data_IF_706049467387
#
_entry.id   IF_706049467387
#
_cell.length_a   1.000
_cell.length_b   1.000
_cell.length_c   1.000
_cell.angle_alpha   90.00
_cell.angle_beta   90.00
_cell.angle_gamma   90.00
#
_symmetry.space_group_name_H-M   'P 1'
#
loop_
_entity.id
_entity.type
_entity.pdbx_description
1 polymer ?
#
# COMPACT_ATOMS: atom_id res chain seq x y z
N UNK A 1 0.11 32.58 51.48
CA UNK A 1 -1.50 32.20 51.49
C UNK A 1 -1.12 32.64 49.27
N UNK A 2 -1.32 31.82 48.28
CA UNK A 2 -0.70 32.37 47.10
C UNK A 2 -1.19 30.64 46.82
N UNK A 3 -2.38 30.19 46.18
CA UNK A 3 -2.20 28.93 45.47
C UNK A 3 -3.87 28.75 44.64
N UNK A 4 -4.62 29.68 44.86
CA UNK A 4 -5.74 29.58 44.01
C UNK A 4 -6.28 30.67 43.04
N UNK A 5 -5.81 31.76 43.09
CA UNK A 5 -5.73 32.63 42.04
C UNK A 5 -5.30 32.25 40.94
N UNK A 6 -4.14 31.81 40.90
CA UNK A 6 -2.82 31.28 39.78
C UNK A 6 -3.43 30.32 39.45
N UNK A 7 -4.66 29.11 39.98
CA UNK A 7 -4.95 28.48 39.25
C UNK A 7 -6.08 28.91 38.43
N UNK A 8 -6.89 29.52 39.03
CA UNK A 8 -8.12 30.10 38.26
C UNK A 8 -7.38 31.13 36.78
N UNK A 9 -6.84 31.70 36.74
CA UNK A 9 -5.70 32.60 36.32
C UNK A 9 -5.30 31.54 35.12
N UNK A 10 -4.78 30.50 35.06
CA UNK A 10 -3.85 29.86 34.27
C UNK A 10 -4.97 29.03 33.55
N UNK A 11 -6.33 28.67 33.99
CA UNK A 11 -7.28 27.97 33.60
C UNK A 11 -8.43 29.23 32.36
N UNK A 12 -8.19 30.33 33.01
CA UNK A 12 -8.81 31.11 31.89
C UNK A 12 -8.12 30.95 30.41
N UNK A 13 -6.86 30.99 30.90
CA UNK A 13 -6.04 31.38 29.80
C UNK A 13 -5.76 30.26 28.73
N UNK A 14 -6.28 28.83 29.31
CA UNK A 14 -6.42 27.66 28.53
C UNK A 14 -7.67 27.68 27.57
N UNK A 15 -8.96 27.97 28.52
CA UNK A 15 -9.88 28.09 27.76
C UNK A 15 -10.17 28.93 26.82
N UNK A 16 -9.05 30.22 27.00
CA UNK A 16 -9.10 31.06 25.53
C UNK A 16 -8.16 30.56 24.62
N UNK A 17 -6.89 30.04 24.31
CA UNK A 17 -5.79 29.38 24.14
C UNK A 17 -7.21 28.41 23.12
N UNK A 18 -7.97 27.26 23.61
CA UNK A 18 -8.79 26.36 23.42
C UNK A 18 -9.85 26.99 22.45
N UNK A 19 -10.87 28.40 22.71
CA UNK A 19 -11.34 28.50 22.11
C UNK A 19 -10.60 29.38 20.96
N UNK A 20 -9.93 30.27 20.79
CA UNK A 20 -9.01 30.74 19.68
C UNK A 20 -8.55 29.32 18.71
N UNK A 21 -8.20 28.22 19.03
CA UNK A 21 -7.34 27.31 18.49
C UNK A 21 -9.02 26.41 17.74
N UNK A 22 -10.15 26.14 18.21
CA UNK A 22 -11.08 26.48 17.48
C UNK A 22 -11.71 27.09 16.86
N UNK A 23 -11.71 28.16 16.69
CA UNK A 23 -12.22 28.73 15.66
C UNK A 23 -11.31 29.48 14.77
N UNK A 24 -9.62 29.27 14.67
CA UNK A 24 -8.87 28.89 13.30
C UNK A 24 -9.16 27.99 12.77
N UNK A 25 -9.56 26.63 13.01
CA UNK A 25 -9.49 25.45 12.64
C UNK A 25 -10.74 25.16 12.16
N UNK A 26 -12.15 26.04 12.45
CA UNK A 26 -13.28 26.00 11.67
C UNK A 26 -13.36 26.98 10.76
N UNK A 27 -12.26 28.09 10.91
CA UNK A 27 -11.66 29.02 9.78
C UNK A 27 -11.09 27.91 8.49
N UNK A 28 -10.37 27.06 8.83
CA UNK A 28 -9.47 26.43 8.18
C UNK A 28 -10.32 25.26 7.61
N UNK A 29 -11.14 24.86 7.82
CA UNK A 29 -12.31 24.11 7.25
C UNK A 29 -13.33 24.80 6.09
N UNK A 30 -14.08 25.71 6.62
CA UNK A 30 -14.78 26.31 5.52
C UNK A 30 -13.99 26.87 4.42
N UNK A 31 -12.42 27.65 4.66
CA UNK A 31 -11.48 27.50 3.23
C UNK A 31 -11.59 26.20 2.95
N UNK A 32 -10.94 25.53 3.35
CA UNK A 32 -11.07 23.84 2.31
C UNK A 32 -12.47 23.25 2.01
N UNK A 33 -13.73 23.63 2.49
CA UNK A 33 -14.43 23.81 1.77
C UNK A 33 -14.95 24.39 0.84
N UNK A 34 -15.01 25.88 0.75
CA UNK A 34 -14.58 26.73 -0.15
C UNK A 34 -13.78 26.81 -1.63
N UNK A 35 -12.87 26.14 -1.07
CA UNK A 35 -11.97 25.36 -2.61
C UNK A 35 -12.34 24.05 -2.73
N UNK A 36 -12.97 23.26 -2.22
CA UNK A 36 -13.63 22.20 -2.98
C UNK A 36 -15.40 22.78 -3.64
N UNK A 37 -15.89 23.37 -3.24
CA UNK A 37 -17.32 24.17 -3.99
C UNK A 37 -16.82 24.80 -5.18
N UNK A 38 -15.78 25.98 -5.44
CA UNK A 38 -14.82 26.54 -6.60
C UNK A 38 -14.72 25.31 -7.57
N UNK A 39 -13.74 23.95 -6.82
CA UNK A 39 -13.28 23.32 -8.19
C UNK A 39 -14.19 22.43 -8.41
N UNK A 40 -15.25 22.23 -7.97
CA UNK A 40 -16.54 21.81 -8.35
C UNK A 40 -16.98 22.74 -9.51
N UNK A 41 -17.60 23.79 -9.09
CA UNK A 41 -18.04 24.64 -10.00
C UNK A 41 -17.14 24.81 -10.67
N UNK A 42 -15.87 25.07 -10.93
CA UNK A 42 -15.02 24.60 -12.13
C UNK A 42 -14.91 23.55 -12.93
N UNK A 43 -15.23 22.49 -12.59
CA UNK A 43 -15.44 20.96 -13.01
C UNK A 43 -16.88 21.48 -13.79
N UNK A 44 -17.97 21.87 -13.70
CA UNK A 44 -19.51 22.41 -13.95
C UNK A 44 -19.28 22.73 -15.14
N UNK A 45 -18.39 24.00 -15.03
CA UNK A 45 -18.23 25.38 -15.72
C UNK A 45 -17.37 24.51 -17.35
N UNK A 46 -16.69 24.14 -16.74
CA UNK A 46 -15.78 23.17 -18.29
C UNK A 46 -16.48 21.95 -18.86
N UNK A 47 -17.58 22.08 -18.98
CA UNK A 47 -18.97 21.13 -19.76
C UNK A 47 -19.76 21.97 -20.35
N UNK A 48 -19.58 21.97 -21.78
CA UNK A 48 -20.81 22.31 -22.21
C UNK A 48 -21.57 21.25 -23.04
N UNK A 49 -22.27 21.17 -22.67
CA UNK A 49 -23.76 20.18 -23.36
C UNK A 49 -23.92 21.07 -24.71
N UNK A 50 -23.88 21.06 -25.76
CA UNK A 50 -25.03 20.47 -26.73
C UNK A 50 -24.29 20.66 -28.40
N UNK A 51 -24.68 19.35 -29.05
CA UNK A 51 -24.73 19.05 -30.39
C UNK A 51 -24.47 19.57 -31.75
N UNK A 52 -23.59 18.19 -32.37
CA UNK A 52 -23.47 18.24 -33.88
C UNK A 52 -22.40 18.68 -34.16
N UNK A 53 -21.22 18.25 -34.19
CA UNK A 53 -20.29 18.24 -35.82
C UNK A 53 -19.73 17.15 -35.52
N UNK A 54 -20.07 16.52 -37.17
CA UNK A 54 -19.06 15.25 -37.62
C UNK A 54 -17.85 15.74 -37.86
N UNK A 55 -16.85 15.06 -36.94
CA UNK A 55 -15.67 15.06 -37.24
C UNK A 55 -14.98 13.63 -36.34
N UNK A 56 -14.44 13.38 -36.96
CA UNK A 56 -13.76 11.78 -36.17
C UNK A 56 -12.62 12.34 -35.44
N UNK A 57 -13.14 12.82 -34.27
CA UNK A 57 -11.92 12.82 -32.84
C UNK A 57 -11.67 11.64 -32.48
N UNK A 58 -10.31 11.30 -33.18
CA UNK A 58 -9.55 10.15 -32.54
C UNK A 58 -9.08 10.37 -31.12
N UNK A 59 -10.38 10.08 -30.31
CA UNK A 59 -10.17 9.98 -28.66
C UNK A 59 -9.04 8.86 -28.31
N UNK A 60 -8.14 9.61 -27.57
CA UNK A 60 -6.85 8.63 -27.67
C UNK A 60 -7.85 7.77 -26.43
N UNK A 61 -7.10 6.33 -26.12
CA UNK A 61 -7.55 5.71 -25.74
C UNK A 61 -7.09 5.93 -23.97
N UNK A 62 -7.80 6.37 -22.97
CA UNK A 62 -8.09 6.41 -22.02
C UNK A 62 -6.70 5.08 -21.57
N UNK A 63 -5.76 5.50 -21.27
CA UNK A 63 -4.61 4.19 -20.81
C UNK A 63 -5.69 3.23 -19.79
N UNK A 64 -4.95 1.91 -20.49
CA UNK A 64 -5.95 0.83 -20.14
C UNK A 64 -5.42 0.43 -18.44
N UNK A 65 -6.54 0.48 -17.39
CA UNK A 65 -6.16 0.32 -15.80
C UNK A 65 -5.03 -0.48 -15.98
N UNK A 66 -3.55 -0.49 -15.92
CA UNK A 66 -2.47 -1.31 -15.28
C UNK A 66 -3.14 -2.60 -14.77
N UNK A 67 -3.25 -4.13 -15.31
CA UNK A 67 -3.42 -5.09 -14.88
C UNK A 67 -2.64 -6.13 -14.32
N UNK A 68 -2.23 -6.63 -13.20
CA UNK A 68 -1.10 -7.46 -12.56
C UNK A 68 -1.12 -8.95 -13.05
N UNK A 69 -2.12 -9.51 -13.38
CA UNK A 69 -2.10 -10.81 -13.77
C UNK A 69 -1.84 -10.66 -14.93
N UNK A 70 -2.01 -9.84 -16.38
CA UNK A 70 -1.92 -9.46 -17.61
C UNK A 70 -0.35 -9.67 -17.49
N UNK A 71 0.00 -8.81 -16.90
CA UNK A 71 1.64 -8.03 -16.66
C UNK A 71 2.47 -9.67 -16.17
N UNK A 72 2.42 -9.92 -14.91
CA UNK A 72 2.65 -11.36 -14.59
C UNK A 72 2.68 -12.40 -15.94
N UNK A 73 1.42 -12.67 -16.36
CA UNK A 73 1.41 -13.65 -17.99
C UNK A 73 2.59 -13.03 -18.85
N UNK A 74 3.27 -11.78 -18.88
CA UNK A 74 3.64 -11.25 -20.13
C UNK A 74 4.81 -11.37 -19.94
N UNK A 75 5.46 -11.63 -18.29
CA UNK A 75 6.46 -11.87 -17.57
C UNK A 75 6.90 -13.01 -18.03
N UNK A 76 6.14 -14.07 -18.46
CA UNK A 76 6.23 -15.53 -18.41
C UNK A 76 6.02 -16.49 -17.94
N UNK A 77 5.06 -15.80 -16.47
CA UNK A 77 4.44 -16.45 -15.05
C UNK A 77 3.05 -17.61 -16.13
N UNK A 78 3.61 -18.19 -15.40
CA UNK A 78 2.31 -19.59 -15.56
C UNK A 78 1.33 -18.90 -14.67
N UNK A 79 0.38 -18.09 -14.26
CA UNK A 79 -0.11 -18.43 -13.13
C UNK A 79 -1.36 -18.55 -12.98
N UNK A 80 -2.07 -19.76 -14.08
CA UNK A 80 -2.77 -20.73 -13.86
C UNK A 80 -2.42 -21.84 -13.41
N UNK A 81 -1.20 -22.26 -13.33
CA UNK A 81 -0.76 -23.43 -13.29
C UNK A 81 -0.11 -23.27 -11.75
N UNK A 82 0.12 -22.38 -11.38
CA UNK A 82 0.70 -22.18 -10.20
C UNK A 82 -0.30 -22.34 -8.92
N UNK A 83 -0.79 -23.37 -8.24
CA UNK A 83 -1.54 -22.94 -7.71
C UNK A 83 -1.47 -23.21 -6.06
N UNK A 84 -0.14 -22.56 -5.92
CA UNK A 84 0.54 -21.98 -4.36
C UNK A 84 -0.14 -20.45 -4.58
N UNK A 85 -0.71 -19.89 -5.68
CA UNK A 85 -0.54 -18.43 -5.69
C UNK A 85 -1.88 -17.93 -6.22
N UNK A 86 -2.13 -16.84 -5.62
CA UNK A 86 -3.88 -16.58 -6.62
C UNK A 86 -3.70 -15.19 -7.08
N UNK A 87 -3.95 -15.22 -8.21
CA UNK A 87 -3.46 -13.86 -8.97
C UNK A 87 -4.70 -13.44 -9.68
N UNK A 88 -4.97 -11.85 -9.55
CA UNK A 88 -5.92 -11.31 -9.85
C UNK A 88 -5.50 -10.10 -10.52
N UNK A 89 -6.15 -9.13 -11.38
CA UNK A 89 -6.15 -7.79 -12.00
C UNK A 89 -5.29 -6.91 -10.94
N UNK A 90 -5.61 -7.28 -9.53
CA UNK A 90 -5.40 -6.08 -8.40
C UNK A 90 -4.72 -6.71 -7.69
N UNK A 91 -4.57 -7.99 -7.54
CA UNK A 91 -4.13 -8.69 -6.27
C UNK A 91 -3.32 -10.39 -6.32
N UNK A 92 -2.33 -10.38 -5.62
CA UNK A 92 -1.74 -11.62 -5.05
C UNK A 92 -1.59 -12.03 -3.70
N UNK A 93 -1.99 -13.51 -3.72
CA UNK A 93 -2.09 -13.77 -2.52
C UNK A 93 -1.74 -15.39 -2.33
N UNK A 94 -1.35 -15.78 -1.23
CA UNK A 94 -0.69 -17.10 -0.96
C UNK A 94 -0.07 -16.96 0.41
N UNK A 95 0.27 -17.99 0.86
CA UNK A 95 0.91 -19.12 1.87
C UNK A 95 2.44 -18.82 1.79
N UNK A 96 3.18 -17.59 2.65
CA UNK A 96 4.64 -17.79 2.63
C UNK A 96 5.13 -17.93 3.80
N UNK A 97 6.37 -18.68 4.44
CA UNK A 97 6.69 -18.82 5.42
C UNK A 97 7.83 -18.04 5.79
N UNK A 98 7.48 -16.88 6.51
CA UNK A 98 8.39 -15.63 6.96
C UNK A 98 8.94 -15.81 8.24
N UNK A 99 9.99 -15.20 8.00
CA UNK A 99 10.80 -14.72 9.72
C UNK A 99 10.62 -14.07 10.16
N UNK A 100 10.37 -14.16 11.72
CA UNK A 100 9.91 -12.74 12.81
C UNK A 100 10.62 -12.05 12.93
N UNK A 101 10.76 -10.98 13.26
CA UNK A 101 11.32 -9.43 13.65
C UNK A 101 12.22 -9.64 15.15
N UNK A 102 11.47 -9.83 15.87
CA UNK A 102 12.60 -10.23 17.22
C UNK A 102 12.81 -10.94 17.30
N UNK A 103 11.78 -12.44 17.10
CA UNK A 103 12.16 -13.39 17.21
C UNK A 103 12.69 -14.41 16.24
N UNK A 104 13.70 -14.49 15.62
CA UNK A 104 13.86 -15.37 14.59
C UNK A 104 13.34 -16.63 13.82
N UNK A 105 11.93 -17.02 14.27
CA UNK A 105 11.00 -17.86 14.13
C UNK A 105 10.76 -17.86 12.55
N UNK A 106 10.51 -18.96 12.07
CA UNK A 106 9.85 -19.22 10.80
C UNK A 106 8.67 -19.61 11.00
N UNK A 107 7.35 -18.87 9.81
CA UNK A 107 5.84 -18.81 10.57
C UNK A 107 5.61 -18.84 9.47
N UNK A 108 4.78 -19.87 8.53
CA UNK A 108 3.76 -19.64 7.79
C UNK A 108 2.47 -19.28 8.19
N UNK A 109 2.37 -17.86 6.96
CA UNK A 109 1.44 -17.07 6.94
C UNK A 109 0.71 -16.63 5.68
N UNK A 110 -0.62 -16.22 5.76
CA UNK A 110 -0.94 -16.04 4.00
C UNK A 110 -1.07 -14.57 3.92
N UNK A 111 0.20 -14.24 2.75
CA UNK A 111 -0.03 -13.05 2.96
C UNK A 111 -1.12 -12.52 1.49
N UNK A 112 -1.31 -11.16 1.18
CA UNK A 112 -2.56 -10.49 0.07
C UNK A 112 -1.69 -9.35 -0.05
N UNK A 113 -1.12 -9.42 -0.91
CA UNK A 113 -0.14 -8.20 -2.02
C UNK A 113 -1.93 -7.52 -2.68
N UNK A 114 -2.20 -6.24 -2.42
CA UNK A 114 -3.36 -5.50 -3.00
C UNK A 114 -3.04 -4.09 -3.30
N UNK A 115 -2.96 -3.85 -4.79
CA UNK A 115 -2.36 -2.84 -5.62
C UNK A 115 -3.11 -1.61 -5.38
N UNK A 116 -4.65 -1.77 -4.92
CA UNK A 116 -5.61 -0.52 -4.84
C UNK A 116 -4.74 -0.04 -3.44
N UNK A 117 -4.83 -0.36 -2.37
CA UNK A 117 -4.20 0.06 -0.85
C UNK A 117 -3.05 -0.11 -0.87
N UNK A 118 -1.99 -0.13 -2.17
CA UNK A 118 -0.64 -0.18 -1.97
C UNK A 118 -0.16 -0.58 -0.42
N UNK A 119 -0.42 -2.20 -0.52
CA UNK A 119 0.50 -2.92 0.56
C UNK A 119 0.73 -4.09 0.60
N UNK A 120 1.42 -5.16 1.11
CA UNK A 120 1.69 -6.40 1.27
C UNK A 120 1.33 -6.35 2.61
N UNK A 121 0.12 -6.86 3.09
CA UNK A 121 -0.45 -7.81 4.43
C UNK A 121 -0.38 -9.00 4.58
N UNK A 122 -0.28 -9.61 5.42
CA UNK A 122 0.05 -10.76 6.22
C UNK A 122 -0.88 -11.01 7.37
N UNK A 123 -1.38 -11.96 7.41
CA UNK A 123 -2.56 -12.89 8.43
C UNK A 123 -2.21 -14.07 8.99
N UNK A 124 -2.65 -14.90 10.25
CA UNK A 124 -2.56 -15.65 10.61
C UNK A 124 -2.56 -16.65 9.84
N UNK A 125 -3.84 -17.11 9.01
CA UNK A 125 -4.27 -17.84 7.83
C UNK A 125 -5.26 -17.67 6.57
N UNK A 126 -5.61 -17.97 5.66
CA UNK A 126 -6.53 -17.75 4.55
C UNK A 126 -7.92 -16.97 4.92
N UNK A 127 -8.41 -17.11 5.90
CA UNK A 127 -9.82 -16.48 6.48
C UNK A 127 -9.46 -14.91 6.27
N UNK A 128 -8.20 -14.47 6.61
CA UNK A 128 -7.72 -12.69 6.37
C UNK A 128 -8.14 -12.29 7.53
N UNK A 129 -8.37 -13.22 8.66
CA UNK A 129 -9.82 -12.26 9.82
C UNK A 129 -8.53 -11.71 10.84
N UNK A 130 -7.36 -12.26 10.93
CA UNK A 130 -5.85 -11.72 11.99
C UNK A 130 -5.25 -11.27 11.60
N UNK A 131 -4.97 -9.81 11.28
CA UNK A 131 -4.50 -9.18 10.60
C UNK A 131 -2.49 -9.46 11.76
N UNK A 132 -1.29 -9.70 11.26
CA UNK A 132 -0.48 -9.87 11.83
C UNK A 132 0.97 -8.57 11.30
N UNK A 133 0.80 -8.35 10.03
CA UNK A 133 1.53 -7.42 9.71
C UNK A 133 1.34 -6.59 8.48
N UNK A 134 1.57 -5.26 7.86
CA UNK A 134 1.48 -4.59 6.82
C UNK A 134 2.82 -4.46 6.77
N UNK A 135 3.21 -4.33 4.97
CA UNK A 135 4.47 -3.54 4.29
C UNK A 135 3.45 -2.71 3.29
N UNK A 136 4.01 -1.40 3.85
CA UNK A 136 3.70 -0.26 2.59
C UNK A 136 4.47 -0.63 1.83
N UNK A 137 4.11 -0.44 0.00
CA UNK A 137 4.94 -0.43 -0.93
C UNK A 137 5.98 0.38 -0.95
N UNK A 138 5.55 2.07 -0.64
CA UNK A 138 5.88 3.14 -0.54
C UNK A 138 7.87 2.91 0.48
N UNK A 139 7.14 1.63 1.38
CA UNK A 139 8.59 1.95 2.28
C UNK A 139 9.62 0.53 1.49
N UNK A 140 9.56 0.18 0.58
CA UNK A 140 10.25 -0.82 0.03
C UNK A 140 11.15 -0.35 -0.87
N UNK A 141 12.41 -0.59 -0.24
CA UNK A 141 13.82 -0.31 -1.00
C UNK A 141 14.50 -1.37 -2.23
N UNK A 142 13.91 -2.25 -1.92
CA UNK A 142 14.56 -3.40 -2.82
C UNK A 142 14.02 -4.77 -2.02
N UNK A 143 13.99 -5.53 -3.53
CA UNK A 143 13.41 -6.96 -3.63
C UNK A 143 14.61 -7.97 -4.08
N UNK A 144 14.86 -9.34 -3.77
CA UNK A 144 15.95 -9.62 -3.82
C UNK A 144 15.99 -11.38 -3.22
N UNK A 145 16.81 -12.00 -4.43
CA UNK A 145 17.12 -13.43 -3.71
C UNK A 145 18.40 -13.52 -2.53
N UNK A 146 17.55 -14.47 -1.45
CA UNK A 146 18.75 -14.58 -0.33
C UNK A 146 19.69 -15.32 -0.54
N UNK A 147 21.04 -14.85 -0.92
CA UNK A 147 21.75 -15.84 -1.65
C UNK A 147 23.11 -15.47 -0.28
N UNK A 148 23.49 -14.71 0.80
CA UNK A 148 24.33 -14.66 1.86
C UNK A 148 24.02 -14.32 2.80
N UNK A 149 22.62 -14.00 3.22
CA UNK A 149 22.66 -13.90 4.75
C UNK A 149 21.68 -14.04 5.80
N UNK A 150 20.26 -14.39 5.58
CA UNK A 150 19.58 -15.27 6.51
C UNK A 150 18.86 -16.56 6.09
N UNK A 151 19.65 -16.76 4.70
CA UNK A 151 19.65 -18.21 4.13
C UNK A 151 20.04 -19.53 4.64
N UNK A 152 21.14 -19.16 5.23
CA UNK A 152 21.62 -20.07 6.48
C UNK A 152 21.18 -20.90 7.42
N UNK A 153 20.20 -19.87 8.08
CA UNK A 153 18.92 -20.05 8.81
C UNK A 153 17.69 -20.17 8.61
N UNK A 154 17.28 -19.96 6.79
CA UNK A 154 16.44 -20.25 6.42
C UNK A 154 15.82 -22.32 6.45
N UNK A 155 14.73 -22.69 6.24
CA UNK A 155 14.35 -24.31 6.19
C UNK A 155 14.64 -24.33 4.83
N UNK A 156 14.48 -23.33 3.24
CA UNK A 156 14.81 -23.66 2.14
C UNK A 156 15.60 -22.72 1.62
N UNK A 157 16.80 -22.47 1.59
CA UNK A 157 17.63 -21.34 1.28
C UNK A 157 17.01 -21.38 -0.18
N UNK A 158 17.26 -22.14 -1.51
CA UNK A 158 16.75 -21.90 -2.70
C UNK A 158 15.86 -21.20 -3.27
N UNK A 159 14.70 -21.19 -2.14
CA UNK A 159 13.21 -20.69 -2.28
C UNK A 159 13.11 -19.14 -1.58
N UNK A 160 14.15 -18.89 -1.08
CA UNK A 160 14.04 -17.74 -0.12
C UNK A 160 14.73 -16.53 -0.85
N UNK A 161 13.08 -15.30 -0.29
CA UNK A 161 13.58 -14.36 -0.95
C UNK A 161 13.09 -12.89 0.21
N UNK A 162 13.30 -11.50 0.09
CA UNK A 162 14.13 -10.52 1.30
C UNK A 162 13.02 -9.66 0.36
N UNK A 163 12.28 -9.20 1.35
CA UNK A 163 11.87 -7.62 0.98
C UNK A 163 12.27 -6.60 2.11
N UNK A 164 13.14 -5.28 1.80
CA UNK A 164 13.88 -4.69 2.65
C UNK A 164 13.03 -3.23 2.26
N UNK A 165 12.87 -2.99 3.72
CA UNK A 165 12.28 -1.83 4.04
C UNK A 165 13.68 -0.95 4.67
N UNK A 166 13.05 0.61 4.91
CA UNK A 166 13.58 1.41 4.99
C UNK A 166 14.05 0.90 6.80
N UNK A 167 13.04 0.48 7.60
CA UNK A 167 13.48 0.19 8.75
C UNK A 167 13.60 -1.11 9.38
N UNK A 168 12.96 -2.15 8.05
CA UNK A 168 12.86 -3.95 8.46
C UNK A 168 13.47 -4.26 7.44
N UNK A 169 14.15 -5.71 7.46
CA UNK A 169 13.99 -6.75 6.32
C UNK A 169 12.74 -7.60 6.45
N UNK A 170 12.54 -8.04 5.47
CA UNK A 170 11.42 -9.67 6.03
C UNK A 170 11.91 -10.66 4.87
N UNK A 171 12.57 -11.33 5.58
CA UNK A 171 12.65 -12.98 4.63
C UNK A 171 11.64 -13.41 4.36
N UNK A 172 11.53 -14.16 3.56
CA UNK A 172 10.30 -14.86 3.39
C UNK A 172 11.02 -16.58 2.18
N UNK A 173 9.90 -17.36 2.56
CA UNK A 173 10.59 -18.75 1.64
C UNK A 173 9.45 -19.25 1.15
N UNK A 174 8.73 -19.28 -0.20
CA UNK A 174 7.88 -19.48 -1.10
C UNK A 174 8.10 -21.14 -1.16
N UNK A 175 6.55 -21.84 -1.65
CA UNK A 175 6.47 -23.32 -1.77
C UNK A 175 6.90 -23.91 -2.76
N UNK A 176 7.64 -22.91 -3.76
CA UNK A 176 7.64 -23.74 -5.09
C UNK A 176 8.60 -22.12 -5.70
N UNK A 177 9.64 -22.54 -6.73
CA UNK A 177 10.58 -21.68 -7.97
C UNK A 177 9.31 -20.62 -8.17
N UNK A 178 8.55 -21.52 -8.94
CA UNK A 178 7.20 -20.62 -9.94
C UNK A 178 6.35 -19.49 -9.16
N UNK A 179 5.92 -19.97 -7.31
CA UNK A 179 5.36 -19.34 -6.40
C UNK A 179 6.41 -17.78 -6.30
N UNK A 180 7.80 -18.24 -5.99
CA UNK A 180 8.82 -17.12 -5.70
C UNK A 180 9.20 -15.97 -6.57
N UNK A 181 8.97 -16.34 -7.70
CA UNK A 181 9.00 -15.66 -8.88
C UNK A 181 7.93 -14.73 -9.05
N UNK A 182 6.74 -15.04 -9.30
CA UNK A 182 5.51 -14.42 -9.08
C UNK A 182 5.43 -13.32 -8.06
N UNK A 183 5.67 -13.94 -6.82
CA UNK A 183 5.78 -12.90 -5.56
C UNK A 183 6.87 -11.86 -5.74
N UNK A 184 7.93 -12.32 -6.02
CA UNK A 184 9.16 -10.88 -6.69
C UNK A 184 8.79 -9.97 -7.35
N UNK A 185 8.39 -10.37 -8.62
CA UNK A 185 7.99 -9.62 -9.85
C UNK A 185 6.75 -8.78 -9.41
N UNK A 186 5.38 -9.37 -9.16
CA UNK A 186 3.98 -8.69 -8.38
C UNK A 186 4.50 -7.35 -7.25
N UNK A 187 5.77 -7.77 -6.16
CA UNK A 187 5.81 -6.94 -5.62
C UNK A 187 7.05 -5.78 -6.27
N UNK A 188 8.00 -6.32 -7.06
CA UNK A 188 9.21 -5.41 -7.54
C UNK A 188 8.15 -4.21 -8.70
N UNK A 189 6.76 -4.53 -9.15
CA UNK A 189 6.40 -3.95 -10.34
C UNK A 189 5.79 -2.82 -9.42
N UNK A 190 4.88 -3.35 -8.37
CA UNK A 190 4.45 -2.50 -7.42
C UNK A 190 5.60 -1.60 -6.87
N UNK A 191 6.51 -1.93 -6.48
CA UNK A 191 7.44 -1.03 -5.85
C UNK A 191 7.80 0.27 -6.67
N UNK A 192 8.10 -0.10 -7.76
CA UNK A 192 8.47 0.79 -8.83
C UNK A 192 7.56 1.86 -9.37
N UNK A 193 6.23 1.43 -9.00
CA UNK A 193 4.86 1.88 -9.66
C UNK A 193 5.15 3.26 -8.58
N UNK A 194 5.72 3.18 -7.25
CA UNK A 194 5.61 4.03 -6.25
C UNK A 194 6.50 5.48 -6.70
N UNK A 195 7.92 5.24 -7.67
CA UNK A 195 9.40 6.02 -7.34
C UNK A 195 8.35 7.03 -9.10
N UNK A 196 7.75 6.66 -9.84
CA UNK A 196 7.13 7.48 -10.94
C UNK A 196 6.12 8.59 -10.35
N UNK A 197 5.52 8.51 -9.44
CA UNK A 197 4.88 9.36 -8.88
C UNK A 197 5.34 10.36 -7.60
#
# INVERSE_FOLDING_TARGET
AYSLENCVTKLAEMERRVREAMAERERLLQEREAKKVVEEVKRIELSPSNMIHNAMEIREPKPAAFDLRKHLEASGHSVETCQNVRVTSKSCKGYLVKMGGRIKTWKKRWFTFDRQKRVLAYYADKEETKLKGVIYFQAIEEVYCDHLRSAFKSPNPKLTFCVKTYDRLFCMVAPSPEAMRIWMDAIVTAAEENTRY
#
